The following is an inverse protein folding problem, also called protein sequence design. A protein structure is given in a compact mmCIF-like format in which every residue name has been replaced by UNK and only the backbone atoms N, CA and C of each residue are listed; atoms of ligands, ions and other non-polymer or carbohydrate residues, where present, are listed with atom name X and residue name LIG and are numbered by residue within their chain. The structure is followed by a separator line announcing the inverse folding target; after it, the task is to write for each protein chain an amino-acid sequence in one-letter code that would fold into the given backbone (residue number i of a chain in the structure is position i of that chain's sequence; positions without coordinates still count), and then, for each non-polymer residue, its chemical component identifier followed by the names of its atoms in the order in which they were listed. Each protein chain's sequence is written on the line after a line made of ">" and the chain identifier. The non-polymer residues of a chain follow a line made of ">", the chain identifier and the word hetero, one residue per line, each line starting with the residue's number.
data_IF_004584841862
#
_entry.id   IF_004584841862
#
_cell.length_a   1.000
_cell.length_b   1.000
_cell.length_c   1.000
_cell.angle_alpha   90.00
_cell.angle_beta   90.00
_cell.angle_gamma   90.00
#
_symmetry.space_group_name_H-M   'P 1'
#
loop_
_entity.id
_entity.type
_entity.pdbx_description
1 polymer ?
#
# COMPACT_ATOMS: atom_id res chain seq x y z
N UNK A 1 -12.48 -34.86 -55.97
CA UNK A 1 -12.92 -34.27 -56.82
C UNK A 1 -14.67 -34.20 -56.56
N UNK A 2 -15.43 -33.25 -56.13
CA UNK A 2 -15.32 -31.84 -56.45
C UNK A 2 -16.47 -31.47 -55.24
N UNK A 3 -15.74 -30.19 -54.49
CA UNK A 3 -16.46 -28.90 -54.24
C UNK A 3 -18.03 -28.46 -54.71
N UNK A 4 -18.33 -28.37 -53.29
CA UNK A 4 -20.22 -27.57 -53.44
C UNK A 4 -19.26 -26.00 -52.88
N UNK A 5 -20.00 -25.04 -53.19
CA UNK A 5 -19.02 -23.40 -53.45
C UNK A 5 -19.75 -22.90 -51.98
N UNK A 6 -18.49 -22.48 -51.62
CA UNK A 6 -18.51 -21.37 -50.13
C UNK A 6 -19.06 -20.19 -50.87
N UNK A 7 -20.20 -19.31 -50.58
CA UNK A 7 -20.67 -18.29 -50.82
C UNK A 7 -20.18 -17.81 -49.28
N UNK A 8 -19.94 -16.39 -49.78
CA UNK A 8 -19.36 -15.36 -48.41
C UNK A 8 -20.56 -14.51 -48.18
N UNK A 9 -20.32 -14.02 -47.18
CA UNK A 9 -21.19 -12.74 -46.65
C UNK A 9 -21.36 -12.14 -45.01
N UNK A 10 -20.82 -11.57 -44.20
CA UNK A 10 -20.25 -11.11 -44.05
C UNK A 10 -19.92 -9.74 -42.52
N UNK A 11 -19.10 -9.82 -41.42
CA UNK A 11 -18.86 -10.04 -39.96
C UNK A 11 -19.53 -8.56 -39.43
N UNK A 12 -20.97 -8.69 -38.87
CA UNK A 12 -20.87 -7.41 -37.70
C UNK A 12 -19.77 -7.79 -36.74
N UNK A 13 -18.85 -6.87 -36.62
CA UNK A 13 -18.10 -6.54 -35.55
C UNK A 13 -19.37 -5.96 -34.76
N UNK A 14 -19.67 -6.23 -34.03
CA UNK A 14 -19.86 -5.70 -32.73
C UNK A 14 -18.98 -4.73 -31.93
N UNK A 15 -19.35 -3.60 -32.35
CA UNK A 15 -19.07 -2.10 -31.75
C UNK A 15 -18.95 -2.16 -30.44
N UNK A 16 -17.53 -2.85 -29.66
CA UNK A 16 -17.77 -2.49 -28.27
C UNK A 16 -17.31 -1.25 -28.00
N UNK A 17 -18.62 -0.76 -27.66
CA UNK A 17 -18.82 0.84 -26.95
C UNK A 17 -18.06 1.09 -26.00
N UNK A 18 -16.93 1.61 -26.28
CA UNK A 18 -15.96 1.80 -24.95
C UNK A 18 -16.29 3.08 -24.11
N UNK A 19 -16.61 2.75 -23.04
CA UNK A 19 -17.39 3.93 -22.24
C UNK A 19 -16.62 4.94 -21.82
N UNK A 20 -16.92 6.09 -22.13
CA UNK A 20 -16.25 7.04 -22.43
C UNK A 20 -15.78 7.82 -20.81
N UNK A 21 -16.18 7.21 -19.89
CA UNK A 21 -15.30 7.17 -18.21
C UNK A 21 -14.31 6.44 -18.35
N UNK A 22 -13.87 5.71 -19.15
CA UNK A 22 -12.66 4.30 -18.71
C UNK A 22 -11.50 5.46 -18.98
N UNK A 23 -11.18 6.48 -17.89
CA UNK A 23 -9.96 7.02 -17.98
C UNK A 23 -8.70 5.65 -17.40
N UNK A 24 -8.07 5.25 -18.02
CA UNK A 24 -6.74 4.32 -17.81
C UNK A 24 -5.53 5.16 -17.40
N UNK A 25 -4.87 5.36 -16.03
CA UNK A 25 -3.78 5.99 -15.84
C UNK A 25 -3.24 5.32 -16.18
N UNK A 26 -2.28 5.75 -17.14
CA UNK A 26 -0.86 4.74 -18.04
C UNK A 26 0.12 4.89 -16.71
N UNK A 27 -0.11 5.71 -16.00
CA UNK A 27 0.97 5.72 -15.01
C UNK A 27 0.93 4.98 -13.80
N UNK A 28 1.80 3.31 -13.37
CA UNK A 28 1.99 2.74 -12.32
C UNK A 28 2.22 3.72 -10.93
N UNK A 29 2.94 4.93 -11.12
CA UNK A 29 2.71 5.57 -10.19
C UNK A 29 2.43 7.14 -10.06
N UNK A 30 1.52 7.30 -9.80
CA UNK A 30 1.29 9.30 -9.89
C UNK A 30 1.53 9.85 -8.35
N UNK A 31 1.39 11.12 -8.57
CA UNK A 31 1.78 12.04 -7.47
C UNK A 31 0.92 12.75 -7.02
N UNK A 32 0.64 12.73 -5.44
CA UNK A 32 -0.83 13.01 -4.82
C UNK A 32 -0.44 14.23 -4.15
N UNK A 33 -0.25 15.51 -4.03
CA UNK A 33 0.35 16.53 -2.86
C UNK A 33 1.71 16.52 -2.94
N UNK A 34 3.06 16.04 -3.65
CA UNK A 34 3.69 15.94 -3.70
C UNK A 34 4.43 14.48 -2.68
N UNK A 35 2.92 13.26 -2.44
CA UNK A 35 3.38 12.18 -2.08
C UNK A 35 3.91 11.42 -3.45
N UNK A 36 4.43 10.14 -3.28
CA UNK A 36 4.04 9.21 -4.30
C UNK A 36 2.61 8.33 -3.56
N UNK A 37 1.86 7.82 -4.99
CA UNK A 37 0.47 7.04 -4.53
C UNK A 37 0.81 5.72 -5.81
N UNK A 38 1.28 4.75 -5.65
CA UNK A 38 1.59 3.40 -6.32
C UNK A 38 -0.39 3.11 -6.88
N UNK A 39 -0.54 3.49 -8.37
CA UNK A 39 -2.03 2.97 -8.85
C UNK A 39 -2.42 1.73 -9.43
N UNK A 40 -2.14 0.66 -8.63
CA UNK A 40 -2.24 -0.37 -8.59
C UNK A 40 -3.89 -0.81 -8.45
N UNK A 41 -3.93 -2.11 -8.67
CA UNK A 41 -4.73 -2.92 -8.49
C UNK A 41 -4.49 -3.99 -7.70
N UNK A 42 -5.77 -4.59 -6.32
CA UNK A 42 -5.51 -5.20 -5.63
C UNK A 42 -4.32 -6.54 -6.07
N UNK A 43 -5.06 -6.94 -6.91
CA UNK A 43 -4.08 -8.15 -7.56
C UNK A 43 -2.39 -7.41 -8.14
N UNK A 44 -2.06 -6.37 -8.91
CA UNK A 44 -0.86 -6.30 -8.63
C UNK A 44 -0.59 -5.47 -7.79
N UNK A 45 -0.20 -4.95 -6.80
CA UNK A 45 -0.17 -4.68 -5.09
C UNK A 45 0.17 -5.95 -4.62
N UNK A 46 -0.46 -7.25 -4.73
CA UNK A 46 0.24 -8.57 -3.86
C UNK A 46 0.88 -8.71 -4.36
N UNK A 47 1.09 -8.81 -5.83
CA UNK A 47 2.10 -9.38 -6.70
C UNK A 47 3.20 -8.78 -6.84
N UNK A 48 3.16 -7.37 -6.37
CA UNK A 48 4.52 -7.27 -5.96
C UNK A 48 5.24 -6.55 -4.45
N UNK A 49 4.16 -6.69 -3.43
CA UNK A 49 4.48 -7.43 -2.68
C UNK A 49 4.81 -8.48 -1.91
N UNK A 50 4.69 -9.80 -3.19
CA UNK A 50 5.35 -11.14 -2.99
C UNK A 50 6.08 -11.20 -4.01
N UNK A 51 6.26 -10.46 -4.98
CA UNK A 51 7.58 -10.54 -5.91
C UNK A 51 8.93 -11.35 -5.34
N UNK A 52 10.14 -11.23 -6.30
CA UNK A 52 11.06 -12.33 -6.51
C UNK A 52 11.55 -12.16 -5.24
N UNK A 53 12.21 -13.00 -4.42
CA UNK A 53 13.62 -12.88 -3.60
C UNK A 53 14.40 -13.09 -4.26
N UNK A 54 15.19 -12.38 -3.18
CA UNK A 54 17.14 -11.63 -3.85
C UNK A 54 16.85 -10.14 -4.08
N UNK A 55 15.82 -9.62 -3.38
CA UNK A 55 15.57 -8.07 -3.96
C UNK A 55 16.08 -7.69 -2.61
N UNK A 56 16.72 -5.87 -2.59
CA UNK A 56 16.64 -5.08 -1.04
C UNK A 56 15.91 -5.31 -0.19
N UNK A 57 15.53 -5.45 1.09
CA UNK A 57 14.49 -5.19 1.59
C UNK A 57 13.90 -3.58 1.53
N UNK A 58 12.53 -3.88 1.32
CA UNK A 58 11.38 -2.82 0.79
C UNK A 58 10.57 -2.42 1.89
N UNK A 59 10.08 -1.23 1.83
CA UNK A 59 9.51 -0.68 2.40
C UNK A 59 7.86 -0.89 1.46
N UNK A 60 6.70 -0.82 2.35
CA UNK A 60 5.47 -0.63 2.05
C UNK A 60 4.33 0.33 2.83
N UNK A 61 4.09 0.53 2.04
CA UNK A 61 3.30 1.66 3.15
C UNK A 61 1.68 2.24 2.30
N UNK A 62 0.89 2.19 3.32
CA UNK A 62 -0.89 2.54 2.95
C UNK A 62 -1.00 4.16 3.31
N UNK A 63 -1.51 5.14 2.54
CA UNK A 63 -1.65 6.70 2.36
C UNK A 63 -3.13 6.69 2.70
N UNK A 64 -3.47 7.28 4.07
CA UNK A 64 -5.01 7.70 3.74
C UNK A 64 -4.76 9.49 3.79
N UNK A 65 -6.08 9.98 3.96
CA UNK A 65 -6.40 11.51 4.31
C UNK A 65 -5.50 11.84 5.64
N UNK A 66 -5.44 11.14 6.35
CA UNK A 66 -4.45 11.40 7.60
C UNK A 66 -3.21 11.49 7.58
N UNK A 67 -3.00 10.83 6.22
CA UNK A 67 -1.08 10.51 6.40
C UNK A 67 -0.60 11.57 5.56
N UNK A 68 -1.27 11.93 4.54
CA UNK A 68 -1.22 13.42 3.82
C UNK A 68 -1.20 14.64 4.28
N UNK A 69 -1.87 14.52 5.79
CA UNK A 69 -1.93 15.55 6.12
C UNK A 69 -0.84 16.11 7.43
N UNK A 70 -0.25 15.19 7.89
CA UNK A 70 0.82 14.36 8.89
C UNK A 70 2.06 14.43 7.62
N UNK A 71 2.58 14.09 6.79
CA UNK A 71 3.29 14.46 5.45
C UNK A 71 3.48 15.69 5.06
N UNK A 72 2.69 16.67 5.03
CA UNK A 72 2.45 17.72 5.12
C UNK A 72 3.11 18.98 5.92
N UNK A 73 3.01 18.50 7.00
CA UNK A 73 4.01 19.14 8.31
C UNK A 73 4.89 18.04 9.15
N UNK A 74 5.10 17.18 8.31
CA UNK A 74 6.93 16.36 8.80
C UNK A 74 7.13 16.12 7.97
N UNK A 75 8.21 17.07 7.63
CA UNK A 75 9.57 16.50 6.44
C UNK A 75 10.39 14.90 6.45
N UNK A 76 10.42 14.18 7.78
CA UNK A 76 10.96 13.13 7.76
C UNK A 76 9.84 11.99 7.53
N UNK A 77 8.83 12.28 7.69
CA UNK A 77 7.75 11.19 7.43
C UNK A 77 7.43 11.24 5.74
N UNK A 78 7.64 12.72 5.40
CA UNK A 78 7.06 13.26 4.09
C UNK A 78 8.19 12.09 3.15
N UNK A 79 9.69 12.60 3.61
CA UNK A 79 10.68 12.01 2.74
C UNK A 79 10.56 10.45 2.68
N UNK A 80 10.58 9.69 3.78
CA UNK A 80 10.59 8.65 3.68
C UNK A 80 9.24 7.87 3.21
N UNK A 81 7.92 8.14 3.00
CA UNK A 81 7.11 8.14 1.85
C UNK A 81 7.53 8.10 0.84
N UNK A 82 8.69 9.26 0.36
CA UNK A 82 8.91 9.28 -1.01
C UNK A 82 9.97 8.34 -1.33
N UNK A 83 10.42 7.67 -0.50
CA UNK A 83 11.76 6.99 -0.78
C UNK A 83 11.17 5.47 -0.76
N UNK A 84 9.70 5.30 -0.11
CA UNK A 84 9.21 3.84 -0.09
C UNK A 84 8.73 3.12 -1.28
N UNK A 85 9.24 1.88 -1.68
CA UNK A 85 9.10 1.21 -2.83
C UNK A 85 7.83 1.06 -2.93
N UNK A 86 6.86 0.96 -1.96
CA UNK A 86 5.26 0.82 -2.45
C UNK A 86 4.58 1.61 -1.84
N UNK A 87 3.68 2.79 -2.21
CA UNK A 87 2.63 3.46 -1.12
C UNK A 87 1.27 3.27 -2.05
N UNK A 88 0.45 2.47 -1.35
CA UNK A 88 -0.59 2.44 -2.14
C UNK A 88 -1.52 3.27 -0.97
N UNK A 89 -3.08 3.34 -1.74
CA UNK A 89 -3.59 3.66 -1.78
C UNK A 89 -4.79 3.40 -0.62
N UNK A 90 -5.03 4.12 0.46
CA UNK A 90 -5.92 3.98 1.34
C UNK A 90 -7.54 4.44 1.62
N UNK A 91 -8.55 3.91 1.07
CA UNK A 91 -9.30 4.92 1.62
C UNK A 91 -10.07 5.99 0.51
N UNK A 92 -11.65 6.33 0.88
CA UNK A 92 -12.42 7.17 0.11
C UNK A 92 -11.48 8.52 -0.48
N UNK A 93 -10.87 8.84 0.76
CA UNK A 93 -10.25 10.66 1.09
C UNK A 93 -9.25 10.31 -0.61
N UNK A 94 -8.26 9.55 -0.60
CA UNK A 94 -7.60 9.52 -1.73
C UNK A 94 -7.96 9.15 -3.35
N UNK A 95 -9.24 8.83 -3.15
CA UNK A 95 -9.93 8.41 -4.33
C UNK A 95 -10.63 9.83 -4.87
N UNK A 96 -11.29 10.51 -3.96
CA UNK A 96 -11.69 11.71 -4.05
C UNK A 96 -9.99 13.10 -4.34
N UNK A 97 -10.02 13.19 -3.91
CA UNK A 97 -8.36 13.64 -4.01
C UNK A 97 -7.46 13.14 -5.48
N UNK A 98 -7.89 12.08 -5.97
CA UNK A 98 -7.20 11.56 -7.04
C UNK A 98 -8.25 12.01 -8.41
N UNK A 99 -9.73 11.96 -8.24
CA UNK A 99 -10.83 12.28 -8.84
C UNK A 99 -10.28 14.14 -9.34
N UNK A 100 -10.28 15.16 -8.17
CA UNK A 100 -9.97 16.59 -7.96
C UNK A 100 -8.87 17.09 -8.58
N UNK A 101 -7.93 16.20 -8.52
CA UNK A 101 -6.63 16.18 -9.29
C UNK A 101 -6.49 15.72 -10.64
N UNK A 102 -7.27 15.07 -11.21
CA UNK A 102 -7.18 14.49 -12.88
C UNK A 102 -6.35 13.51 -12.57
N UNK A 103 -6.50 13.06 -11.43
CA UNK A 103 -5.63 11.64 -11.43
C UNK A 103 -6.27 10.42 -10.80
N UNK A 104 -7.16 9.62 -11.45
CA UNK A 104 -8.33 8.89 -10.62
C UNK A 104 -7.30 7.93 -10.26
N UNK A 105 -7.68 7.00 -9.09
CA UNK A 105 -7.35 6.03 -8.43
C UNK A 105 -7.83 4.60 -8.85
N UNK A 106 -7.08 3.55 -9.50
CA UNK A 106 -7.65 2.37 -10.63
C UNK A 106 -8.35 1.50 -9.23
N UNK A 107 -8.09 1.40 -7.85
CA UNK A 107 -8.43 0.51 -6.91
C UNK A 107 -8.04 1.00 -5.73
N UNK A 108 -9.06 0.95 -4.74
CA UNK A 108 -8.42 0.91 -3.19
C UNK A 108 -7.78 -0.27 -2.76
N UNK A 109 -7.00 -0.45 -3.30
CA UNK A 109 -5.83 -1.16 -2.05
C UNK A 109 -5.66 -1.24 -1.05
N UNK A 110 -6.48 -1.08 0.18
CA UNK A 110 -6.09 -0.46 1.45
C UNK A 110 -5.47 -1.68 2.24
N UNK A 111 -4.79 -1.68 2.81
CA UNK A 111 -4.32 -2.77 3.79
C UNK A 111 -4.72 -3.59 4.17
N UNK A 112 -6.22 -3.15 4.94
CA UNK A 112 -7.07 -4.58 5.63
C UNK A 112 -8.01 -5.24 4.58
N UNK A 113 -8.52 -4.69 3.85
CA UNK A 113 -8.91 -5.47 2.46
C UNK A 113 -7.32 -6.92 1.52
N UNK A 114 -6.66 -6.07 1.58
CA UNK A 114 -5.10 -6.57 1.12
C UNK A 114 -4.59 -8.26 1.67
N UNK A 115 -5.11 -7.77 3.39
CA UNK A 115 -4.23 -8.98 3.81
C UNK A 115 -4.79 -10.39 4.24
N UNK A 116 -5.78 -10.39 3.99
CA UNK A 116 -6.22 -11.79 3.58
C UNK A 116 -5.57 -12.58 2.32
N UNK A 117 -6.06 -11.35 0.72
CA UNK A 117 -5.18 -12.38 -0.28
C UNK A 117 -3.79 -12.72 -0.70
N UNK A 118 -3.60 -11.78 0.31
CA UNK A 118 -1.91 -11.67 0.88
C UNK A 118 -1.75 -12.74 1.28
N UNK A 119 -2.04 -12.78 2.36
CA UNK A 119 -2.07 -13.97 3.83
C UNK A 119 -2.11 -15.65 2.48
N UNK A 120 -3.66 -15.46 1.50
CA UNK A 120 -3.32 -16.74 0.86
C UNK A 120 -2.11 -17.03 -0.11
N UNK A 121 -1.91 -15.83 -1.19
CA UNK A 121 -0.15 -16.30 -1.81
C UNK A 121 0.69 -16.57 -1.09
N UNK A 122 1.00 -16.03 -0.01
CA UNK A 122 1.82 -16.49 0.51
C UNK A 122 1.93 -17.67 1.34
N UNK A 123 0.63 -18.11 1.65
CA UNK A 123 0.37 -19.52 2.31
C UNK A 123 1.10 -20.73 0.87
N UNK A 124 0.32 -19.88 0.03
CA UNK A 124 0.64 -20.58 -1.87
C UNK A 124 2.11 -20.75 -2.22
N UNK A 125 2.91 -19.82 -1.46
CA UNK A 125 4.30 -19.59 -2.07
C UNK A 125 5.09 -20.25 -0.93
N UNK A 126 4.47 -20.88 0.28
CA UNK A 126 5.60 -20.84 1.42
C UNK A 126 6.34 -19.34 2.11
N UNK A 127 5.65 -18.57 1.80
CA UNK A 127 6.04 -17.51 2.69
C UNK A 127 5.66 -17.32 4.02
N UNK A 128 6.52 -16.59 4.69
CA UNK A 128 6.32 -16.30 6.43
C UNK A 128 6.22 -15.11 6.75
N UNK A 129 5.27 -14.78 7.80
CA UNK A 129 5.64 -13.56 8.63
C UNK A 129 5.65 -13.13 9.84
N UNK A 130 6.05 -11.98 9.96
CA UNK A 130 5.75 -11.65 11.72
C UNK A 130 4.74 -10.69 11.58
N UNK A 131 4.01 -10.52 12.90
CA UNK A 131 3.37 -9.21 12.98
C UNK A 131 3.75 -8.51 14.67
N UNK A 132 3.84 -7.31 14.36
CA UNK A 132 4.45 -6.36 15.31
C UNK A 132 3.30 -5.34 15.35
N UNK A 133 2.77 -4.66 16.47
CA UNK A 133 2.41 -3.40 16.57
C UNK A 133 1.31 -4.08 17.73
N UNK A 134 0.41 -2.65 17.62
CA UNK A 134 -0.99 -2.68 18.41
C UNK A 134 -0.71 -2.83 19.94
N UNK A 135 -1.92 -3.30 20.82
CA UNK A 135 -1.84 -2.95 22.11
C UNK A 135 -1.24 -4.55 22.58
N UNK A 136 -1.13 -5.28 23.55
CA UNK A 136 -0.64 -6.87 24.06
C UNK A 136 -2.03 -7.60 23.52
N UNK A 137 -1.64 -8.40 23.30
CA UNK A 137 -3.25 -9.61 23.08
C UNK A 137 -3.32 -9.33 21.49
N UNK A 138 -3.51 -7.65 20.83
CA UNK A 138 -4.11 -7.85 19.68
C UNK A 138 -3.10 -8.50 18.53
N UNK A 139 -1.93 -8.49 18.41
CA UNK A 139 -1.34 -9.33 17.42
C UNK A 139 -1.52 -10.95 17.82
N UNK A 140 -1.57 -11.00 18.83
CA UNK A 140 -1.90 -12.49 19.12
C UNK A 140 -3.36 -12.43 18.71
N UNK A 141 -4.33 -12.24 18.58
CA UNK A 141 -5.55 -11.96 17.99
C UNK A 141 -5.43 -12.32 16.24
N UNK A 142 -4.60 -11.68 15.41
CA UNK A 142 -4.32 -11.73 14.34
C UNK A 142 -3.47 -12.85 14.30
N UNK A 143 -3.04 -13.41 15.02
CA UNK A 143 -2.65 -14.57 14.56
C UNK A 143 -3.71 -16.20 14.93
N UNK A 144 -4.11 -15.69 15.39
CA UNK A 144 -5.24 -17.06 15.80
C UNK A 144 -6.38 -16.50 14.82
N UNK A 145 -6.74 -15.42 14.02
CA UNK A 145 -7.30 -15.07 12.97
C UNK A 145 -6.79 -15.87 11.58
N UNK A 146 -5.23 -15.62 11.50
CA UNK A 146 -4.76 -15.96 10.22
C UNK A 146 -4.71 -17.31 10.51
N UNK A 147 -4.20 -18.14 11.59
CA UNK A 147 -4.17 -19.40 11.93
C UNK A 147 -5.87 -20.57 11.90
N UNK A 148 -6.68 -19.54 11.65
CA UNK A 148 -8.18 -20.44 11.30
C UNK A 148 -8.80 -19.89 10.28
N UNK A 149 -8.10 -19.14 9.23
CA UNK A 149 -8.28 -18.44 7.77
C UNK A 149 -7.52 -19.20 7.03
N UNK A 150 -6.80 -18.83 7.49
CA UNK A 150 -5.54 -19.32 6.27
C UNK A 150 -4.27 -20.50 6.83
N UNK A 151 -4.19 -21.50 7.58
CA UNK A 151 -4.00 -22.36 8.05
C UNK A 151 -2.45 -23.00 7.60
N UNK A 152 -2.03 -23.25 6.41
CA UNK A 152 -0.83 -23.63 5.86
C UNK A 152 -0.31 -21.79 5.74
N UNK A 153 -0.76 -20.46 6.09
CA UNK A 153 0.67 -19.37 6.61
C UNK A 153 1.40 -20.01 7.59
N UNK A 154 2.71 -19.84 7.60
CA UNK A 154 3.61 -19.92 8.98
C UNK A 154 3.75 -18.47 9.46
N UNK A 155 3.23 -18.30 10.56
CA UNK A 155 3.29 -16.81 11.47
C UNK A 155 4.73 -17.53 12.20
N UNK A 156 5.87 -16.66 12.26
CA UNK A 156 7.21 -17.17 12.46
C UNK A 156 7.06 -16.29 14.18
N UNK A 157 6.30 -15.32 14.71
CA UNK A 157 6.08 -14.89 15.67
C UNK A 157 5.44 -13.55 15.52
N UNK A 158 5.21 -12.97 16.80
CA UNK A 158 4.76 -11.63 17.29
C UNK A 158 4.52 -10.66 18.20
N UNK A 159 4.72 -9.37 18.58
CA UNK A 159 4.95 -8.88 19.50
C UNK A 159 4.15 -7.46 19.63
N UNK A 160 3.81 -6.86 20.40
CA UNK A 160 3.04 -5.46 20.60
C UNK A 160 4.15 -4.48 20.23
N UNK A 161 3.45 -3.60 20.11
CA UNK A 161 4.10 -2.52 19.42
C UNK A 161 4.26 -1.56 20.97
N UNK A 162 4.01 -1.68 22.09
CA UNK A 162 4.56 -1.07 23.18
C UNK A 162 5.63 -1.78 23.80
N UNK A 163 6.63 -1.55 23.28
CA UNK A 163 7.66 -1.41 23.65
C UNK A 163 8.57 -0.06 23.86
N UNK A 164 9.78 -0.20 25.00
CA UNK A 164 10.50 1.04 25.66
C UNK A 164 11.70 0.80 24.26
N UNK A 165 12.11 2.37 24.41
CA UNK A 165 13.81 2.04 23.73
C UNK A 165 14.74 0.76 24.18
N UNK A 166 15.01 0.66 25.51
CA UNK A 166 15.91 -0.39 25.41
C UNK A 166 15.17 -1.76 25.45
N UNK A 167 13.92 -2.14 25.25
CA UNK A 167 13.63 -3.24 25.02
C UNK A 167 13.56 -3.22 22.95
N UNK A 168 13.53 -1.94 22.60
CA UNK A 168 13.85 -2.15 20.96
C UNK A 168 14.65 -2.80 20.26
N UNK A 169 16.08 -2.86 20.90
CA UNK A 169 17.28 -4.03 19.91
C UNK A 169 16.68 -5.15 20.45
N UNK A 170 15.68 -5.92 21.33
CA UNK A 170 15.75 -7.52 21.10
C UNK A 170 14.53 -7.56 20.60
N UNK A 171 13.78 -6.89 20.48
CA UNK A 171 12.32 -6.70 19.31
C UNK A 171 12.94 -6.72 17.89
N UNK A 172 14.14 -6.32 17.11
CA UNK A 172 14.66 -6.16 15.96
C UNK A 172 15.13 -7.89 16.27
N UNK A 173 16.07 -8.29 16.94
CA UNK A 173 16.70 -9.46 17.29
C UNK A 173 15.56 -10.15 17.26
N UNK A 174 14.99 -10.14 17.55
CA UNK A 174 13.40 -11.47 17.48
C UNK A 174 13.15 -11.73 16.37
N UNK A 175 12.66 -10.19 15.96
CA UNK A 175 12.19 -10.62 13.65
C UNK A 175 13.38 -11.00 13.23
N UNK A 176 14.28 -10.33 13.22
CA UNK A 176 15.55 -10.79 12.44
C UNK A 176 15.99 -12.42 12.35
N UNK A 177 16.18 -13.22 13.77
CA UNK A 177 16.01 -14.51 14.22
C UNK A 177 14.69 -15.08 13.87
N UNK A 178 13.82 -14.60 13.17
CA UNK A 178 12.17 -15.49 12.88
C UNK A 178 12.15 -16.03 11.77
N UNK A 179 13.25 -15.72 11.00
CA UNK A 179 13.10 -15.93 9.71
C UNK A 179 12.00 -15.67 8.87
N UNK A 180 11.18 -14.68 9.01
CA UNK A 180 10.26 -14.22 8.23
C UNK A 180 10.37 -13.65 6.93
N UNK A 181 9.61 -13.57 5.91
CA UNK A 181 9.59 -12.57 4.75
C UNK A 181 9.13 -11.63 5.21
N UNK A 182 8.08 -11.17 5.72
CA UNK A 182 7.70 -10.25 5.49
C UNK A 182 7.08 -9.82 6.89
N UNK A 183 7.51 -8.38 7.39
CA UNK A 183 7.00 -7.80 8.98
C UNK A 183 5.39 -7.11 8.46
N UNK A 184 4.70 -7.18 9.18
CA UNK A 184 3.44 -5.95 9.44
C UNK A 184 4.08 -5.34 10.40
N UNK A 185 3.91 -4.45 10.27
CA UNK A 185 3.68 -3.50 11.88
C UNK A 185 2.46 -2.53 12.13
N UNK A 186 2.14 -2.36 13.29
CA UNK A 186 0.66 -1.49 13.04
C UNK A 186 1.18 -0.33 14.28
N UNK A 187 2.09 0.10 14.58
CA UNK A 187 2.16 0.86 15.69
C UNK A 187 1.61 2.41 15.50
N UNK A 188 0.89 2.85 14.47
CA UNK A 188 0.20 3.93 14.23
C UNK A 188 1.07 5.02 13.20
N UNK A 189 0.23 6.21 12.73
CA UNK A 189 1.37 6.67 11.78
C UNK A 189 1.81 7.57 12.40
N UNK A 190 2.77 8.60 12.66
CA UNK A 190 4.21 8.27 11.46
C UNK A 190 5.01 7.29 12.42
N UNK A 191 4.44 7.09 13.39
CA UNK A 191 5.84 6.18 14.21
C UNK A 191 6.00 4.90 13.65
N UNK A 192 5.28 3.93 12.67
CA UNK A 192 5.43 2.84 12.24
C UNK A 192 6.40 3.01 10.69
N UNK A 193 6.12 3.64 9.97
CA UNK A 193 6.52 4.12 8.78
C UNK A 193 8.26 4.53 9.29
N UNK A 194 8.75 5.79 10.27
CA UNK A 194 9.56 5.97 11.05
C UNK A 194 10.08 5.05 11.27
N UNK A 195 10.26 3.98 11.93
CA UNK A 195 10.55 3.06 12.73
C UNK A 195 10.99 1.99 11.61
N UNK A 196 10.40 1.40 10.78
CA UNK A 196 10.64 0.79 9.70
C UNK A 196 11.96 1.44 9.07
N UNK A 197 12.00 2.54 8.91
CA UNK A 197 13.20 3.51 7.50
C UNK A 197 13.83 3.42 8.38
N UNK A 198 14.15 3.52 9.30
CA UNK A 198 15.44 3.65 10.07
C UNK A 198 15.99 2.24 10.47
N UNK A 199 14.99 1.05 10.61
CA UNK A 199 15.79 -0.29 11.39
C UNK A 199 15.34 -1.65 10.13
N UNK A 200 15.15 -1.08 8.56
CA UNK A 200 14.55 -1.82 7.87
C UNK A 200 15.88 -3.33 7.14
N UNK A 201 17.24 -2.25 7.28
CA UNK A 201 18.34 -3.01 7.08
C UNK A 201 18.47 -4.21 8.28
N UNK A 202 18.19 -4.17 9.59
CA UNK A 202 18.10 -4.42 10.49
C UNK A 202 17.33 -5.94 10.93
N UNK A 203 16.46 -5.83 10.60
CA UNK A 203 15.15 -6.53 10.46
C UNK A 203 14.96 -7.79 9.87
N UNK A 204 16.07 -8.16 8.95
CA UNK A 204 15.87 -9.14 8.40
C UNK A 204 15.18 -10.00 7.74
N UNK A 205 14.12 -8.90 7.03
CA UNK A 205 12.95 -9.32 6.58
C UNK A 205 12.84 -8.89 5.03
N UNK A 206 12.10 -9.09 3.98
CA UNK A 206 12.16 -9.01 2.52
C UNK A 206 11.30 -7.76 2.38
N UNK A 207 10.23 -7.64 2.78
CA UNK A 207 9.33 -6.43 3.03
C UNK A 207 8.57 -6.33 3.96
N UNK A 208 8.77 -4.79 4.71
CA UNK A 208 8.39 -4.19 5.98
C UNK A 208 7.14 -3.52 5.43
N UNK A 209 5.89 -3.75 6.53
CA UNK A 209 4.76 -3.23 5.54
C UNK A 209 4.02 -2.35 7.17
N UNK A 210 4.11 -0.71 7.04
CA UNK A 210 3.13 -0.01 8.02
C UNK A 210 1.70 -0.28 7.71
N UNK A 211 0.97 -0.83 8.68
CA UNK A 211 -0.82 -1.73 8.58
C UNK A 211 -1.44 -0.53 9.06
N UNK A 212 -0.91 0.05 10.04
CA UNK A 212 -2.10 0.89 11.20
C UNK A 212 -3.15 -0.09 11.79
N UNK A 213 -4.12 0.47 11.27
CA UNK A 213 -5.44 -0.14 11.83
C UNK A 213 -6.02 -1.10 11.62
N UNK A 214 -5.12 -1.98 11.07
CA UNK A 214 -5.43 -3.23 10.60
C UNK A 214 -5.58 -4.45 11.36
N UNK A 215 -4.58 -4.69 12.40
CA UNK A 215 -4.98 -5.82 13.64
C UNK A 215 -5.83 -5.22 14.47
N UNK A 216 -6.46 -4.32 14.77
CA UNK A 216 -7.71 -3.80 15.63
C UNK A 216 -8.91 -4.87 14.70
N UNK A 217 -8.89 -5.07 13.63
CA UNK A 217 -10.45 -5.65 12.80
C UNK A 217 -9.62 -7.15 12.97
N UNK A 218 -8.57 -7.73 12.61
CA UNK A 218 -8.10 -8.99 12.11
C UNK A 218 -8.05 -9.87 13.73
N UNK A 219 -7.83 -9.17 15.15
CA UNK A 219 -8.17 -9.56 16.09
C UNK A 219 -9.28 -10.05 17.06
N UNK A 220 -10.03 -9.20 15.89
CA UNK A 220 -11.46 -9.20 16.60
C UNK A 220 -11.74 -7.81 17.57
N UNK A 221 -10.62 -7.16 18.24
CA UNK A 221 -11.20 -6.52 19.23
C UNK A 221 -12.06 -5.01 18.70
N UNK A 222 -12.24 -4.48 17.47
CA UNK A 222 -12.77 -4.05 16.69
C UNK A 222 -14.00 -4.69 15.74
N UNK A 223 -15.29 -4.90 15.35
CA UNK A 223 -16.31 -5.22 14.46
C UNK A 223 -15.59 -4.52 12.94
N UNK A 224 -15.74 -4.93 12.26
CA UNK A 224 -15.21 -4.51 11.00
C UNK A 224 -16.99 -3.94 10.64
N UNK A 225 -16.94 -2.54 9.57
CA UNK A 225 -18.35 -2.24 9.17
C UNK A 225 -19.05 -3.04 7.99
N UNK A 226 -20.13 -3.08 8.28
CA UNK A 226 -20.72 -3.88 7.28
C UNK A 226 -20.31 -3.68 5.74
N UNK A 227 -20.85 -4.49 5.21
CA UNK A 227 -20.46 -4.54 3.80
C UNK A 227 -20.50 -2.88 2.60
N UNK A 228 -22.19 -2.95 2.96
CA UNK A 228 -22.71 -1.97 2.18
C UNK A 228 -22.21 -0.90 2.39
N UNK A 229 -21.30 -0.41 4.19
CA UNK A 229 -21.05 0.64 4.22
C UNK A 229 -19.60 0.91 3.81
N UNK A 230 -18.47 -0.42 3.95
CA UNK A 230 -17.94 -0.42 3.23
C UNK A 230 -17.47 -0.47 1.76
N UNK A 231 -18.41 -0.58 1.08
CA UNK A 231 -18.60 -0.49 -0.28
C UNK A 231 -19.09 1.03 -0.75
N UNK A 232 -19.67 1.82 -0.17
CA UNK A 232 -20.38 3.33 0.30
C UNK A 232 -19.19 3.91 0.88
N UNK A 233 -17.81 3.54 1.18
CA UNK A 233 -16.50 4.30 1.26
C UNK A 233 -16.90 4.92 2.91
N UNK A 234 -17.58 4.40 3.88
CA UNK A 234 -18.33 5.02 5.40
C UNK A 234 -17.45 4.18 6.32
N UNK A 235 -16.37 3.39 6.02
CA UNK A 235 -15.93 2.45 7.26
C UNK A 235 -15.02 3.36 8.18
N UNK A 236 -14.47 4.76 7.92
CA UNK A 236 -14.04 5.80 9.16
C UNK A 236 -15.24 6.45 9.27
N UNK A 237 -16.57 6.27 8.88
CA UNK A 237 -17.76 6.90 9.64
C UNK A 237 -18.05 5.65 10.98
N UNK A 238 -17.86 4.23 10.68
CA UNK A 238 -17.93 3.19 11.25
C UNK A 238 -17.15 3.57 12.43
N UNK A 239 -16.12 3.80 11.82
CA UNK A 239 -14.54 3.66 12.96
C UNK A 239 -15.04 5.01 14.09
N UNK A 240 -15.12 6.18 13.38
CA UNK A 240 -15.40 7.47 14.58
C UNK A 240 -16.63 7.16 15.29
N UNK A 241 -17.86 6.12 14.89
CA UNK A 241 -18.74 5.61 15.82
C UNK A 241 -18.12 4.77 17.36
N UNK A 242 -17.51 3.92 16.49
CA UNK A 242 -16.80 3.19 17.71
C UNK A 242 -15.69 3.76 18.64
N UNK A 243 -14.72 4.86 18.15
CA UNK A 243 -13.69 5.51 18.74
C UNK A 243 -13.87 6.72 18.73
N UNK A 244 -14.83 7.06 19.25
CA UNK A 244 -14.79 8.58 18.78
C UNK A 244 -13.74 9.79 19.48
N UNK A 245 -13.36 9.48 20.38
CA UNK A 245 -12.07 10.08 21.55
C UNK A 245 -11.09 10.03 20.90
N UNK A 246 -10.62 8.40 20.34
CA UNK A 246 -9.15 8.18 19.79
C UNK A 246 -9.10 9.18 18.25
N UNK A 247 -10.43 8.62 17.18
CA UNK A 247 -10.07 8.93 16.12
C UNK A 247 -11.28 10.89 15.57
N UNK A 248 -11.81 10.94 16.52
CA UNK A 248 -12.57 12.42 16.72
C UNK A 248 -11.91 13.78 15.76
N UNK A 249 -10.47 13.97 16.84
CA UNK A 249 -9.90 14.79 16.31
C UNK A 249 -9.50 14.62 14.49
N UNK A 250 -9.10 13.26 14.22
CA UNK A 250 -8.46 12.73 13.19
C UNK A 250 -9.63 13.18 12.04
N UNK A 251 -10.76 12.85 12.27
CA UNK A 251 -11.95 12.69 11.38
C UNK A 251 -12.79 14.33 11.02
N UNK A 252 -13.18 14.63 12.43
CA UNK A 252 -13.87 15.72 12.37
C UNK A 252 -13.11 17.08 11.59
N UNK A 253 -11.77 17.03 12.37
CA UNK A 253 -11.04 18.16 11.94
C UNK A 253 -9.96 17.95 10.63
N UNK A 254 -8.88 16.91 10.65
CA UNK A 254 -8.33 16.34 9.87
C UNK A 254 -8.87 15.81 8.45
N UNK A 255 -10.14 15.58 8.23
CA UNK A 255 -10.86 15.21 6.64
C UNK A 255 -11.22 16.68 6.32
N UNK A 256 -11.77 17.50 6.84
CA UNK A 256 -11.93 19.18 6.34
C UNK A 256 -10.84 19.69 6.12
N UNK A 257 -9.74 19.63 6.51
CA UNK A 257 -8.25 20.29 6.36
C UNK A 257 -8.03 19.80 4.96
N UNK A 258 -7.94 18.28 4.78
CA UNK A 258 -7.52 17.21 3.45
C UNK A 258 -8.24 17.72 2.49
N UNK A 259 -9.86 17.70 2.45
CA UNK A 259 -10.29 18.36 1.59
C UNK A 259 -9.85 19.87 1.13
N UNK A 260 -9.77 20.56 1.93
CA UNK A 260 -9.16 22.06 1.88
C UNK A 260 -8.08 22.04 0.84
N UNK A 261 -7.02 21.11 1.44
CA UNK A 261 -5.75 21.56 0.71
C UNK A 261 -6.01 20.59 -0.43
N UNK A 262 -6.92 19.72 -0.78
CA UNK A 262 -7.54 19.14 -1.91
C UNK A 262 -8.07 20.16 -2.95
N UNK A 263 -8.85 21.29 -2.27
CA UNK A 263 -9.09 21.88 -3.59
C UNK A 263 -8.42 23.10 -3.79
N UNK A 264 -7.29 23.49 -2.68
CA UNK A 264 -6.46 24.39 -2.81
C UNK A 264 -5.29 24.13 -4.15
N UNK A 265 -4.89 22.77 -4.29
CA UNK A 265 -4.19 22.48 -5.05
C UNK A 265 -4.79 22.50 -6.49
N UNK A 266 -6.12 21.94 -6.48
CA UNK A 266 -6.62 21.49 -7.48
C UNK A 266 -6.96 22.86 -8.13
N UNK A 267 -7.29 24.21 -7.32
CA UNK A 267 -7.26 25.51 -7.83
C UNK A 267 -6.20 25.92 -8.34
N UNK A 268 -5.27 25.66 -7.76
CA UNK A 268 -3.45 25.80 -8.14
C UNK A 268 -3.17 25.22 -9.33
N UNK A 269 -3.53 24.58 -9.49
CA UNK A 269 -3.28 23.15 -10.93
C UNK A 269 -4.66 24.13 -12.21
N UNK A 270 -5.52 24.39 -11.90
CA UNK A 270 -6.44 24.95 -12.75
C UNK A 270 -6.30 26.61 -13.32
N UNK A 271 -5.42 27.51 -12.17
CA UNK A 271 -4.65 29.01 -12.29
C UNK A 271 -3.19 29.46 -13.17
N UNK A 272 -2.68 27.43 -12.80
CA UNK A 272 -1.57 27.39 -13.99
C UNK A 272 -2.50 26.88 -15.08
N UNK A 273 -2.95 27.31 -15.98
CA UNK A 273 -3.24 27.62 -17.34
C UNK A 273 -2.29 27.07 -18.24
N UNK A 274 -1.43 25.69 -18.31
CA UNK A 274 -0.47 25.32 -19.03
C UNK A 274 0.34 24.67 -18.25
N UNK A 275 0.69 22.88 -18.59
CA UNK A 275 2.06 22.28 -17.70
C UNK A 275 3.10 22.30 -18.10
N UNK A 276 4.14 23.13 -17.44
CA UNK A 276 5.57 22.80 -17.96
C UNK A 276 6.45 21.97 -18.13
N UNK A 277 5.67 20.71 -19.02
CA UNK A 277 6.05 19.73 -19.39
C UNK A 277 6.42 19.64 -20.96
N UNK A 278 6.09 21.11 -21.30
CA UNK A 278 7.36 21.10 -22.81
C UNK A 278 8.50 21.47 -22.77
N UNK A 279 9.46 21.61 -21.39
CA UNK A 279 10.38 21.44 -21.59
C UNK A 279 11.09 20.29 -20.71
N UNK A 280 10.83 18.77 -21.31
CA UNK A 280 11.71 17.46 -21.47
C UNK A 280 13.09 17.59 -21.85
N UNK A 281 14.03 17.86 -21.37
CA UNK A 281 15.35 17.54 -22.08
C UNK A 281 15.36 16.46 -22.61
N UNK A 282 15.51 16.06 -24.20
CA UNK A 282 15.43 15.01 -24.92
C UNK A 282 15.87 13.97 -24.05
N UNK A 283 15.68 12.20 -24.70
CA UNK A 283 16.07 11.05 -23.92
C UNK A 283 17.21 10.88 -23.57
N UNK A 284 17.64 11.71 -22.11
CA UNK A 284 19.15 11.16 -21.30
C UNK A 284 19.30 9.55 -21.04
N UNK A 285 20.54 9.58 -22.08
CA UNK A 285 20.51 8.18 -22.37
C UNK A 285 21.33 7.31 -20.81
N UNK A 286 21.05 6.29 -19.99
CA UNK A 286 21.04 5.98 -18.90
C UNK A 286 21.86 5.18 -19.26
N UNK A 287 23.55 5.64 -19.19
CA UNK A 287 24.81 4.39 -19.04
C UNK A 287 24.25 2.83 -18.86
N UNK A 288 23.95 1.90 -19.43
CA UNK A 288 23.69 0.47 -19.16
C UNK A 288 24.84 -0.04 -18.43
N UNK A 289 24.87 -0.08 -16.52
CA UNK A 289 26.17 -0.36 -16.19
C UNK A 289 25.60 -1.80 -16.94
N UNK A 290 27.10 -2.18 -17.16
CA UNK A 290 27.27 -3.85 -17.93
C UNK A 290 28.08 -4.40 -16.75
N UNK A 291 27.47 -5.41 -16.42
CA UNK A 291 27.77 -6.77 -15.60
C UNK A 291 29.18 -7.06 -16.46
N UNK A 292 29.93 -6.57 -15.60
CA UNK A 292 31.36 -7.19 -15.90
C UNK A 292 31.64 -8.50 -15.08
N UNK A 293 31.38 -9.51 -15.58
CA UNK A 293 31.22 -10.99 -15.61
C UNK A 293 33.25 -10.91 -15.38
N UNK A 294 33.58 -11.40 -14.07
CA UNK A 294 34.89 -11.90 -14.20
C UNK A 294 34.75 -13.39 -14.08
N UNK A 295 35.11 -14.10 -15.18
CA UNK A 295 35.11 -15.19 -15.15
C UNK A 295 36.52 -15.62 -15.16
N UNK A 296 36.94 -16.68 -14.19
CA UNK A 296 38.44 -17.37 -14.52
C UNK A 296 39.80 -16.67 -13.35
N UNK A 297 40.60 -17.10 -13.17
CA UNK A 297 40.72 -18.44 -13.18
C UNK A 297 42.26 -18.62 -12.35
N UNK A 298 42.47 -19.65 -11.08
CA UNK A 298 43.62 -20.42 -10.72
C UNK A 298 44.64 -19.58 -11.12
N UNK A 299 45.56 -19.42 -10.09
CA UNK A 299 46.95 -20.35 -9.33
C UNK A 299 46.72 -19.70 -7.81
#
# INVERSE_FOLDING_TARGET
>A
MRRGPCEQENPQMSTLQTDPLAYAPTDRRIWLMGLPVDNLTMGEAIQQITGSPGQPPRMVFFVNAHCVNVALRNQDYRRLLQRADLVLPDGIGLKLAGMALGTPIRDNANGTDLFPPLCRALAASGGRIFLLGARPGVAEGVCAWANRHCPELVITGCHHGYFTRAEEPLVIERIAQSGADLLFVAMGVPRQELWIGQHLESLGVRVALGVGGLFDFYSGRIPRAPLWMRRAGLEWLYRLIREPVRLGKRYLVGNPVFLGRVAWYAWRRGARRRPPWQEVPGPMEWPVRQARGRTGRAD
#
